data_IF_896842052832
#
_entry.id   IF_896842052832
#
_cell.length_a   1.000
_cell.length_b   1.000
_cell.length_c   1.000
_cell.angle_alpha   90.00
_cell.angle_beta   90.00
_cell.angle_gamma   90.00
#
_symmetry.space_group_name_H-M   'P 1'
#
loop_
_entity.id
_entity.type
_entity.pdbx_description
1 polymer ?
#
# COMPACT_ATOMS: atom_id res chain seq x y z
N UNK A 1 20.45 -8.27 3.77
CA UNK A 1 19.13 -7.47 3.96
C UNK A 1 18.42 -7.03 5.27
N UNK A 2 18.91 -6.08 5.57
CA UNK A 2 18.50 -5.74 6.84
C UNK A 2 17.07 -5.85 7.45
N UNK A 3 16.19 -6.75 7.95
CA UNK A 3 14.92 -6.58 8.12
C UNK A 3 15.53 -5.73 9.71
N UNK A 4 15.26 -4.09 9.17
CA UNK A 4 15.32 -3.40 10.32
C UNK A 4 13.81 -3.69 11.10
N UNK A 5 13.74 -3.99 11.89
CA UNK A 5 13.03 -3.66 13.09
C UNK A 5 12.49 -2.44 13.39
N UNK A 6 12.03 -1.86 11.82
CA UNK A 6 11.34 -0.17 12.12
C UNK A 6 10.37 -0.31 13.29
N UNK A 7 11.02 0.67 14.32
CA UNK A 7 9.79 0.97 15.53
C UNK A 7 8.51 1.89 14.96
N UNK A 8 7.74 1.43 15.22
CA UNK A 8 6.83 2.19 15.27
C UNK A 8 6.32 4.00 14.65
N UNK A 9 7.64 4.77 15.78
CA UNK A 9 7.67 5.99 15.63
C UNK A 9 8.43 6.42 14.28
N UNK A 10 9.12 5.57 13.49
CA UNK A 10 10.56 5.21 12.56
C UNK A 10 9.24 5.48 11.43
N UNK A 11 8.13 4.27 11.68
CA UNK A 11 7.12 4.05 10.49
C UNK A 11 6.22 5.21 10.47
N UNK A 12 5.70 5.72 11.61
CA UNK A 12 4.43 6.58 11.60
C UNK A 12 4.80 7.90 10.36
N UNK A 13 6.21 8.45 10.10
CA UNK A 13 6.17 9.56 8.94
C UNK A 13 5.58 9.16 7.22
N UNK A 14 6.21 7.59 7.31
CA UNK A 14 5.80 7.43 5.90
C UNK A 14 4.67 6.39 6.21
N UNK A 15 3.54 6.55 7.11
CA UNK A 15 2.16 6.22 7.48
C UNK A 15 1.38 7.65 7.16
N UNK A 16 1.64 8.46 7.75
CA UNK A 16 1.37 9.72 7.25
C UNK A 16 1.15 10.81 6.65
N UNK A 17 2.39 10.31 5.37
CA UNK A 17 2.94 10.87 3.53
C UNK A 17 1.46 9.81 3.15
N UNK A 18 1.76 7.99 3.58
CA UNK A 18 1.16 7.67 2.64
C UNK A 18 -0.73 7.96 2.73
N UNK A 19 -1.13 8.24 4.33
CA UNK A 19 -2.54 8.99 4.68
C UNK A 19 -2.90 10.17 3.96
N UNK A 20 -1.71 11.41 3.74
CA UNK A 20 -2.14 12.40 2.86
C UNK A 20 -2.61 12.01 1.20
N UNK A 21 -1.69 11.43 0.80
CA UNK A 21 -1.39 10.75 -0.50
C UNK A 21 -3.56 10.35 -0.99
N UNK A 22 -3.73 9.21 -0.19
CA UNK A 22 -4.59 8.51 -0.46
C UNK A 22 -5.77 9.98 -0.33
N UNK A 23 -5.75 10.51 0.82
CA UNK A 23 -6.84 12.00 1.62
C UNK A 23 -6.86 12.68 0.28
N UNK A 24 -5.54 13.08 -0.64
CA UNK A 24 -5.60 13.77 -1.82
C UNK A 24 -6.09 13.31 -2.95
N UNK A 25 -6.13 12.09 -2.98
CA UNK A 25 -6.48 11.14 -4.31
C UNK A 25 -8.29 11.02 -4.17
N UNK A 26 -8.82 11.46 -3.09
CA UNK A 26 -10.28 11.45 -2.57
C UNK A 26 -10.73 9.96 -2.93
N UNK A 27 -10.20 9.17 -2.71
CA UNK A 27 -10.65 7.51 -3.27
C UNK A 27 -10.66 7.01 -1.86
N UNK A 28 -11.79 6.01 -2.05
CA UNK A 28 -12.21 5.64 -0.98
C UNK A 28 -11.13 3.96 -0.73
N UNK A 29 -9.93 4.63 -0.09
CA UNK A 29 -8.66 3.44 0.39
C UNK A 29 -8.76 4.00 1.84
N UNK A 30 -7.91 2.89 2.29
CA UNK A 30 -7.24 3.07 3.84
C UNK A 30 -6.34 2.34 3.87
N UNK A 31 -5.02 2.64 5.02
CA UNK A 31 -3.65 2.30 4.86
C UNK A 31 -4.23 1.08 5.89
N UNK A 32 -3.49 -0.31 5.40
CA UNK A 32 -2.75 -1.38 6.15
C UNK A 32 -2.01 -1.54 7.22
N UNK A 33 -2.45 -1.07 8.10
CA UNK A 33 -1.33 -0.71 9.53
C UNK A 33 -0.58 -2.08 9.69
N UNK A 34 -0.78 -3.13 9.56
CA UNK A 34 -0.21 -4.61 10.11
C UNK A 34 0.61 -4.88 8.80
N UNK A 35 0.62 -4.32 7.71
CA UNK A 35 2.07 -4.34 6.95
C UNK A 35 2.50 -3.44 6.79
N UNK A 36 4.02 -3.51 6.85
CA UNK A 36 4.97 -2.63 6.18
C UNK A 36 6.15 -3.13 5.86
N UNK A 37 6.70 -2.51 4.45
CA UNK A 37 7.94 -2.95 3.72
C UNK A 37 8.67 -1.92 3.83
N UNK A 38 9.99 -2.32 2.88
CA UNK A 38 10.95 -1.12 2.94
C UNK A 38 11.33 -1.75 1.56
N UNK A 39 11.98 -1.05 0.74
CA UNK A 39 13.35 -1.37 -0.53
C UNK A 39 14.24 -0.36 -0.56
N UNK A 40 14.86 -0.32 -1.50
CA UNK A 40 16.44 0.42 -1.41
C UNK A 40 16.19 1.32 -1.73
N UNK A 41 14.73 2.07 -2.40
CA UNK A 41 13.93 3.50 -2.84
C UNK A 41 13.31 4.17 -1.74
N UNK A 42 13.05 3.62 -0.80
CA UNK A 42 12.05 3.93 0.12
C UNK A 42 11.12 2.57 1.04
N UNK A 43 10.09 3.58 1.61
CA UNK A 43 9.05 2.63 2.21
C UNK A 43 8.03 2.27 1.38
N UNK A 44 7.19 0.92 1.91
CA UNK A 44 6.17 0.27 1.23
C UNK A 44 5.34 0.69 2.60
N UNK A 45 3.87 1.36 2.05
CA UNK A 45 2.95 1.47 2.47
C UNK A 45 2.11 0.98 2.25
N UNK A 46 1.30 -0.61 2.75
CA UNK A 46 0.24 -1.33 2.02
C UNK A 46 -0.82 -0.61 2.06
N UNK A 47 -1.98 -0.75 1.22
CA UNK A 47 -3.07 0.20 1.28
C UNK A 47 -4.49 -0.79 0.76
N UNK A 48 -5.50 -0.85 1.36
CA UNK A 48 -7.18 -1.61 1.28
C UNK A 48 -8.16 -0.59 1.00
N UNK A 49 -8.96 -1.53 0.22
CA UNK A 49 -9.98 -0.76 -0.15
C UNK A 49 -11.02 -0.69 0.81
N UNK A 50 -11.82 0.59 0.93
CA UNK A 50 -12.11 0.41 2.69
C UNK A 50 -13.85 -0.11 2.41
N UNK A 51 -14.58 -0.60 1.37
CA UNK A 51 -15.50 -1.28 1.00
C UNK A 51 -14.94 -2.31 -0.15
N UNK A 52 -14.44 -3.96 0.19
CA UNK A 52 -14.43 -4.60 -0.80
C UNK A 52 -15.35 -5.05 -1.18
N UNK A 53 -15.08 -4.70 -2.87
CA UNK A 53 -16.49 -5.45 -3.80
C UNK A 53 -16.08 -5.38 -4.79
N UNK A 54 -17.10 -5.59 -5.91
CA UNK A 54 -16.70 -5.67 -7.41
C UNK A 54 -16.16 -5.04 -8.36
N UNK A 55 -15.54 -3.29 -7.37
CA UNK A 55 -15.56 -2.10 -8.55
C UNK A 55 -14.07 -2.20 -7.66
N UNK A 56 -13.23 -3.26 -7.25
CA UNK A 56 -12.06 -2.95 -6.55
C UNK A 56 -10.79 -2.83 -7.88
N UNK A 57 -11.00 -3.18 -8.92
CA UNK A 57 -10.01 -3.33 -9.97
C UNK A 57 -9.82 -1.77 -10.64
N UNK A 58 -10.86 -1.28 -10.91
CA UNK A 58 -11.67 0.13 -11.33
C UNK A 58 -10.72 1.17 -10.42
N UNK A 59 -10.97 0.93 -8.65
CA UNK A 59 -10.54 1.41 -7.33
C UNK A 59 -9.12 2.06 -7.53
N UNK A 60 -8.36 0.57 -8.25
CA UNK A 60 -6.84 0.61 -8.53
C UNK A 60 -6.00 1.39 -9.56
N UNK A 61 -7.27 1.00 -10.50
CA UNK A 61 -6.50 1.39 -11.79
C UNK A 61 -6.73 3.29 -11.43
N UNK A 62 -7.99 3.74 -10.83
CA UNK A 62 -7.51 5.32 -10.37
C UNK A 62 -7.06 5.53 -9.19
N UNK A 63 -6.48 4.70 -8.27
CA UNK A 63 -5.25 5.03 -7.34
C UNK A 63 -3.96 5.14 -8.40
N UNK A 64 -3.97 4.15 -9.03
CA UNK A 64 -2.60 4.47 -9.69
C UNK A 64 -2.35 5.73 -10.66
N UNK A 65 -3.31 6.36 -11.32
CA UNK A 65 -3.65 7.96 -11.57
C UNK A 65 -3.27 8.75 -10.85
N UNK A 66 -4.00 9.02 -9.48
CA UNK A 66 -3.93 9.94 -8.34
C UNK A 66 -2.85 9.86 -7.56
N UNK A 67 -2.93 8.47 -7.21
CA UNK A 67 -1.49 8.45 -5.88
C UNK A 67 -0.14 8.15 -6.77
N UNK A 68 1.12 9.07 -6.06
CA UNK A 68 2.42 9.09 -6.41
C UNK A 68 2.69 8.07 -5.64
N UNK A 69 3.44 6.97 -6.83
CA UNK A 69 4.18 5.62 -6.33
C UNK A 69 3.07 4.79 -5.39
N UNK A 70 1.97 4.56 -6.31
CA UNK A 70 0.92 3.68 -6.45
C UNK A 70 1.13 2.71 -6.95
N UNK A 71 1.49 1.04 -6.44
CA UNK A 71 1.83 0.06 -7.17
C UNK A 71 0.70 -0.85 -6.52
N UNK A 72 0.15 -1.89 -7.57
CA UNK A 72 -0.79 -2.89 -7.22
C UNK A 72 0.12 -4.34 -7.61
N UNK A 73 0.30 -4.99 -6.66
CA UNK A 73 0.88 -6.31 -6.56
C UNK A 73 0.01 -7.16 -6.82
N UNK A 74 -0.29 -8.11 -7.41
CA UNK A 74 -0.99 -9.12 -7.90
C UNK A 74 -0.02 -10.10 -6.91
N UNK A 75 -0.62 -10.34 -5.66
CA UNK A 75 -0.11 -11.74 -4.56
C UNK A 75 -1.00 -12.46 -4.83
N UNK A 76 -0.48 -13.65 -5.12
CA UNK A 76 -0.97 -15.03 -4.72
C UNK A 76 -0.70 -14.98 -3.32
N UNK A 77 -1.82 -15.72 -2.47
CA UNK A 77 -1.36 -16.36 -0.80
C UNK A 77 -0.87 -17.44 -0.78
N UNK A 78 -0.03 -17.05 -0.15
CA UNK A 78 0.67 -18.49 0.10
C UNK A 78 0.17 -19.46 1.00
N UNK A 79 -0.40 -20.91 0.00
CA UNK A 79 -0.84 -21.81 0.79
C UNK A 79 -1.99 -22.10 0.22
N UNK A 80 -2.44 -20.93 -0.50
CA UNK A 80 -4.08 -21.58 -1.37
C UNK A 80 -3.85 -21.70 -2.89
N UNK A 81 -4.57 -22.78 -3.14
CA UNK A 81 -4.71 -23.32 -4.87
C UNK A 81 -5.22 -22.07 -5.20
N UNK A 82 -5.04 -21.11 -6.07
CA UNK A 82 -5.15 -20.66 -7.20
C UNK A 82 -6.82 -20.69 -7.09
N UNK A 83 -7.92 -19.35 -6.37
CA UNK A 83 -8.41 -18.37 -7.05
C UNK A 83 -8.54 -17.20 -6.39
N UNK A 84 -8.44 -16.83 -4.77
CA UNK A 84 -8.17 -15.63 -4.13
C UNK A 84 -7.14 -14.28 -4.70
N UNK A 85 -6.98 -14.39 -5.45
CA UNK A 85 -6.27 -12.75 -6.11
C UNK A 85 -6.74 -11.55 -5.39
N UNK A 86 -6.10 -11.36 -4.05
CA UNK A 86 -6.27 -9.98 -3.36
C UNK A 86 -5.42 -9.41 -4.11
N UNK A 87 -6.00 -7.90 -4.65
CA UNK A 87 -5.26 -7.21 -5.48
C UNK A 87 -4.74 -6.41 -4.37
N UNK A 88 -3.11 -6.64 -3.69
CA UNK A 88 -2.82 -5.72 -2.98
C UNK A 88 -2.42 -4.64 -3.44
N UNK A 89 -2.34 -3.39 -2.85
CA UNK A 89 -1.92 -2.97 -3.17
C UNK A 89 -1.03 -2.15 -2.27
N UNK A 90 0.21 -1.25 -2.91
CA UNK A 90 1.43 -0.29 -1.88
C UNK A 90 1.63 0.99 -2.71
N UNK A 91 1.74 1.70 -1.27
CA UNK A 91 2.49 3.23 -1.58
C UNK A 91 3.77 3.00 -1.80
N UNK A 92 4.85 3.07 -2.34
CA UNK A 92 5.89 3.56 -2.55
C UNK A 92 6.01 5.26 -2.06
N UNK A 93 6.92 4.97 -0.62
CA UNK A 93 7.04 6.84 0.11
C UNK A 93 9.07 6.42 -0.10
N UNK A 94 9.53 7.49 -0.81
CA UNK A 94 10.64 7.60 -0.84
C UNK A 94 11.14 7.86 0.59
N UNK A 95 12.53 7.36 0.45
CA UNK A 95 13.16 7.66 2.00
C UNK A 95 13.16 9.32 1.91
N UNK A 96 13.27 9.61 3.51
CA UNK A 96 13.62 10.93 3.27
C UNK A 96 14.83 10.93 3.64
N UNK A 97 15.60 12.26 2.74
CA UNK A 97 17.11 12.14 2.38
C UNK A 97 17.36 12.97 3.81
#
# INVERSE_FOLDING_TARGET
MRAFNFTEEEKRPYWETAKEYIRASGLPLELDYTAFGICPEGAYVYVIPKKKGKKTQELWELAKQKIKGFTQEKRSKPGHKEDTTRLYARIIIPWKE
#
